data_IF_936520979585
#
_entry.id   IF_936520979585
#
_cell.length_a   1.000
_cell.length_b   1.000
_cell.length_c   1.000
_cell.angle_alpha   90.00
_cell.angle_beta   90.00
_cell.angle_gamma   90.00
#
_symmetry.space_group_name_H-M   'P 1'
#
loop_
_entity.id
_entity.type
_entity.pdbx_description
1 polymer ?
#
# COMPACT_ATOMS: atom_id res chain seq x y z
N UNK A 1 1.69 16.83 1.98
CA UNK A 1 1.72 15.10 2.61
C UNK A 1 1.02 14.62 1.38
N UNK A 2 0.84 13.37 0.97
CA UNK A 2 -0.48 13.02 0.49
C UNK A 2 -0.31 11.39 1.52
N UNK A 3 -2.04 11.34 1.40
CA UNK A 3 -2.21 10.11 1.70
C UNK A 3 -2.60 9.36 1.19
N UNK A 4 -1.98 8.12 1.06
CA UNK A 4 -2.10 6.70 0.06
C UNK A 4 -3.23 5.55 0.50
N UNK A 5 -3.33 5.79 1.59
CA UNK A 5 -4.19 4.41 2.48
C UNK A 5 -4.94 4.96 4.00
N UNK A 6 -5.74 3.81 4.44
CA UNK A 6 -6.00 4.10 5.59
C UNK A 6 -5.66 2.42 6.57
N UNK A 7 -5.20 1.90 7.41
CA UNK A 7 -5.53 1.29 7.68
C UNK A 7 -6.51 0.66 9.41
N UNK A 8 -7.09 -0.42 9.29
CA UNK A 8 -8.00 -0.42 10.57
C UNK A 8 -8.07 -1.10 11.55
N UNK A 9 -7.52 -1.05 12.80
CA UNK A 9 -7.29 -1.41 13.80
C UNK A 9 -8.40 -1.99 14.83
N UNK A 10 -8.74 -3.00 15.47
CA UNK A 10 -9.01 -3.23 16.40
C UNK A 10 -8.45 -3.70 17.95
N UNK A 11 -8.98 -3.51 18.82
CA UNK A 11 -8.73 -3.76 20.18
C UNK A 11 -8.99 -5.56 20.45
N UNK A 12 -7.90 -6.07 21.02
CA UNK A 12 -7.62 -7.33 21.48
C UNK A 12 -7.02 -7.43 22.63
N UNK A 13 -7.00 -8.54 23.43
CA UNK A 13 -6.54 -9.05 24.86
C UNK A 13 -5.37 -8.60 25.02
N UNK A 14 -4.72 -8.24 24.12
CA UNK A 14 -3.18 -8.14 24.15
C UNK A 14 -3.08 -6.81 23.37
N UNK A 15 -3.72 -6.00 23.67
CA UNK A 15 -3.26 -4.78 23.15
C UNK A 15 -4.69 -4.33 21.15
N UNK A 16 -3.84 -3.23 20.64
CA UNK A 16 -4.13 -2.87 19.62
C UNK A 16 -3.57 -3.90 18.28
N UNK A 17 -4.83 -4.57 17.31
CA UNK A 17 -4.44 -5.16 15.91
C UNK A 17 -4.65 -4.85 14.58
N UNK A 18 -4.12 -4.61 14.22
CA UNK A 18 -4.11 -4.42 12.74
C UNK A 18 -5.00 -5.07 11.79
N UNK A 19 -6.25 -4.44 11.38
CA UNK A 19 -7.06 -5.72 10.35
C UNK A 19 -7.24 -6.05 9.16
N UNK A 20 -7.51 -4.73 8.42
CA UNK A 20 -7.31 -4.65 6.93
C UNK A 20 -6.30 -2.92 6.74
N UNK A 21 -5.93 -2.97 5.75
CA UNK A 21 -5.36 -1.96 5.35
C UNK A 21 -6.07 -1.38 3.96
N UNK A 22 -6.65 -0.50 3.44
CA UNK A 22 -7.05 -0.16 2.33
C UNK A 22 -6.00 0.95 1.28
N UNK A 23 -6.07 0.60 0.10
CA UNK A 23 -4.67 1.56 -0.42
C UNK A 23 -5.89 2.06 -1.62
N UNK A 24 -5.32 3.87 -1.87
CA UNK A 24 -5.74 4.50 -2.85
C UNK A 24 -5.59 3.67 -4.25
N UNK A 25 -6.29 3.69 -5.12
CA UNK A 25 -6.34 3.23 -6.86
C UNK A 25 -5.13 3.71 -6.97
N UNK A 26 -4.78 4.57 -7.49
CA UNK A 26 -4.14 5.73 -8.25
C UNK A 26 -2.78 6.11 -7.03
N UNK A 27 -1.46 5.53 -6.88
CA UNK A 27 -0.48 5.70 -6.09
C UNK A 27 0.62 5.69 -6.91
N UNK A 28 1.51 6.91 -6.17
CA UNK A 28 2.42 7.91 -6.45
C UNK A 28 3.93 6.98 -7.07
N UNK A 29 4.85 6.93 -7.92
CA UNK A 29 6.32 6.47 -7.76
C UNK A 29 7.02 6.25 -6.62
N UNK A 30 6.75 7.19 -5.94
CA UNK A 30 7.70 8.08 -4.76
C UNK A 30 7.45 7.23 -3.40
N UNK A 31 5.79 6.88 -3.31
CA UNK A 31 5.47 5.70 -2.62
C UNK A 31 5.84 4.07 -2.80
N UNK A 32 5.73 4.01 -3.85
CA UNK A 32 6.40 2.69 -4.61
C UNK A 32 7.68 2.60 -4.11
N UNK A 33 8.81 3.35 -4.26
CA UNK A 33 9.95 3.19 -4.05
C UNK A 33 10.20 2.86 -2.59
N UNK A 34 9.32 2.90 -1.74
CA UNK A 34 9.86 2.50 -0.17
C UNK A 34 9.72 1.25 0.03
N UNK A 35 9.08 0.50 -1.42
CA UNK A 35 8.68 -0.99 -1.17
C UNK A 35 10.28 -1.96 -1.65
N UNK A 36 10.69 -1.52 -2.09
CA UNK A 36 11.84 -1.95 -3.61
C UNK A 36 13.70 -1.23 -2.97
N UNK A 37 14.60 -1.88 -2.24
CA UNK A 37 15.88 -1.51 -2.26
C UNK A 37 16.70 -1.28 -3.44
N UNK A 38 16.42 -1.95 -4.36
CA UNK A 38 17.27 -2.11 -5.84
C UNK A 38 16.19 -1.08 -6.72
N UNK A 39 15.43 -0.05 -7.01
CA UNK A 39 14.15 0.45 -7.53
C UNK A 39 15.34 1.09 -8.80
N UNK A 40 16.08 1.02 -9.45
CA UNK A 40 16.22 1.35 -11.16
C UNK A 40 17.04 -0.29 -11.79
N UNK A 41 17.16 -1.25 -10.82
CA UNK A 41 16.94 -2.52 -11.25
C UNK A 41 15.83 -3.46 -11.18
N UNK A 42 14.95 -2.57 -10.69
CA UNK A 42 13.27 -3.40 -10.54
C UNK A 42 12.32 -3.51 -11.92
N UNK A 43 11.77 -4.30 -12.05
CA UNK A 43 10.28 -3.94 -12.58
C UNK A 43 9.46 -2.61 -12.23
N UNK A 44 9.25 -2.40 -10.83
CA UNK A 44 8.51 -1.85 -10.51
C UNK A 44 6.84 -2.05 -9.87
N UNK A 45 6.67 -3.44 -10.51
CA UNK A 45 5.38 -3.75 -10.22
C UNK A 45 4.63 -3.87 -8.83
N UNK A 46 5.29 -2.75 -7.38
CA UNK A 46 4.13 -2.90 -6.87
C UNK A 46 2.86 -2.47 -7.15
N UNK A 47 1.79 -3.03 -6.38
CA UNK A 47 0.41 -2.77 -6.39
C UNK A 47 -0.14 -3.01 -7.55
N UNK A 48 0.85 -3.58 -8.62
CA UNK A 48 -0.39 -3.92 -10.23
C UNK A 48 -0.83 -4.84 -9.68
N UNK A 49 -1.73 -5.59 -9.23
CA UNK A 49 -2.98 -6.52 -9.35
C UNK A 49 -3.56 -5.77 -8.63
N UNK A 50 -3.49 -4.67 -7.81
CA UNK A 50 -4.51 -3.82 -7.09
C UNK A 50 -4.80 -2.64 -8.08
N UNK A 51 -3.99 -2.12 -8.80
CA UNK A 51 -4.14 -1.40 -9.85
C UNK A 51 -5.45 -1.79 -10.73
N UNK A 52 -5.01 -2.93 -10.90
CA UNK A 52 -5.51 -3.70 -12.06
C UNK A 52 -7.26 -4.42 -11.61
N UNK A 53 -7.46 -4.28 -10.32
CA UNK A 53 -8.57 -4.56 -10.17
C UNK A 53 -9.65 -3.61 -10.17
N UNK A 54 -8.83 -2.34 -9.70
CA UNK A 54 -9.53 -1.08 -10.12
C UNK A 54 -9.69 -0.14 -11.06
N UNK A 55 -8.95 -0.57 -11.99
CA UNK A 55 -9.54 0.19 -13.30
C UNK A 55 -10.34 0.02 -13.96
N UNK A 56 -11.38 0.89 -14.00
CA UNK A 56 -12.79 0.70 -14.46
C UNK A 56 -12.30 1.56 -16.41
#
# INVERSE_FOLDING_TARGET
MVVAGFVGYKKTTTGLKPITAVFAEHIADEFKRRYTKKWYKNTKNQFAVHTEKYND
#
